data_IF_381304817135
#
_entry.id   IF_381304817135
#
_cell.length_a   1.000
_cell.length_b   1.000
_cell.length_c   1.000
_cell.angle_alpha   90.00
_cell.angle_beta   90.00
_cell.angle_gamma   90.00
#
_symmetry.space_group_name_H-M   'P 1'
#
loop_
_entity.id
_entity.type
_entity.pdbx_description
1 polymer ?
#
# COMPACT_ATOMS: atom_id res chain seq x y z
N UNK A 1 38.54 16.79 -91.12
CA UNK A 1 37.83 15.39 -90.54
C UNK A 1 38.05 15.68 -88.77
N UNK A 2 36.97 15.90 -88.66
CA UNK A 2 37.25 16.06 -87.12
C UNK A 2 35.80 14.70 -86.27
N UNK A 3 36.64 13.83 -85.54
CA UNK A 3 35.83 12.62 -84.86
C UNK A 3 35.34 13.92 -83.44
N UNK A 4 33.83 13.10 -83.32
CA UNK A 4 33.31 13.87 -81.85
C UNK A 4 33.57 12.38 -80.97
N UNK A 5 33.75 12.53 -80.22
CA UNK A 5 33.90 11.54 -79.19
C UNK A 5 32.56 12.03 -78.07
N UNK A 6 31.55 11.05 -78.03
CA UNK A 6 30.62 10.88 -76.99
C UNK A 6 30.90 10.49 -76.01
N UNK A 7 30.84 11.54 -74.63
CA UNK A 7 31.36 10.81 -73.29
C UNK A 7 29.91 10.42 -72.75
N UNK A 8 29.25 9.27 -72.89
CA UNK A 8 28.34 8.62 -72.02
C UNK A 8 28.46 7.86 -70.81
N UNK A 9 29.89 8.35 -70.22
CA UNK A 9 30.12 7.18 -68.69
C UNK A 9 29.40 7.92 -67.40
N UNK A 10 28.38 9.38 -67.62
CA UNK A 10 28.39 9.62 -66.28
C UNK A 10 26.79 9.37 -65.67
N UNK A 11 25.99 8.99 -65.95
CA UNK A 11 24.93 9.26 -65.60
C UNK A 11 24.94 7.58 -65.09
N UNK A 12 25.31 6.45 -65.56
CA UNK A 12 25.53 5.16 -65.09
C UNK A 12 25.44 4.91 -63.54
N UNK A 13 26.47 5.61 -63.07
CA UNK A 13 27.06 5.52 -62.13
C UNK A 13 26.78 6.34 -60.68
N UNK A 14 25.88 7.31 -61.13
CA UNK A 14 24.85 8.19 -60.06
C UNK A 14 23.71 7.58 -59.78
N UNK A 15 22.93 6.26 -60.60
CA UNK A 15 21.93 5.67 -60.25
C UNK A 15 22.62 4.72 -59.38
N UNK A 16 23.12 3.60 -59.97
CA UNK A 16 24.00 2.81 -58.98
C UNK A 16 23.97 3.44 -57.36
N UNK A 17 24.53 4.32 -56.98
CA UNK A 17 24.90 4.72 -55.81
C UNK A 17 23.35 5.40 -55.25
N UNK A 18 22.65 5.79 -55.71
CA UNK A 18 21.09 6.04 -55.41
C UNK A 18 20.29 4.53 -54.67
N UNK A 19 20.74 3.07 -55.51
CA UNK A 19 19.86 1.97 -55.01
C UNK A 19 20.59 1.52 -54.01
N UNK A 20 21.65 1.45 -53.71
CA UNK A 20 22.76 1.50 -52.52
C UNK A 20 22.38 2.11 -51.34
N UNK A 21 22.48 3.08 -51.62
CA UNK A 21 22.20 4.02 -50.18
C UNK A 21 20.43 3.91 -49.72
N UNK A 22 19.41 3.19 -50.90
CA UNK A 22 17.81 2.93 -50.67
C UNK A 22 18.02 1.40 -49.99
N UNK A 23 18.77 0.66 -50.45
CA UNK A 23 18.87 -0.79 -49.99
C UNK A 23 19.81 -0.91 -48.28
N UNK A 24 20.78 -0.16 -48.40
CA UNK A 24 21.11 0.00 -47.60
C UNK A 24 20.43 0.91 -46.18
N UNK A 25 19.52 1.62 -46.68
CA UNK A 25 18.22 2.33 -45.81
C UNK A 25 17.42 1.07 -45.31
N UNK A 26 16.87 0.39 -46.34
CA UNK A 26 16.17 -0.33 -46.02
C UNK A 26 15.93 -1.28 -44.98
N UNK A 27 17.40 -2.45 -45.09
CA UNK A 27 17.90 -2.97 -44.40
C UNK A 27 18.25 -2.57 -43.03
N UNK A 28 19.24 -1.43 -42.71
CA UNK A 28 19.05 -1.02 -41.41
C UNK A 28 17.56 -0.23 -40.75
N UNK A 29 16.37 0.03 -41.16
CA UNK A 29 14.99 0.19 -41.20
C UNK A 29 14.22 -1.31 -40.79
N UNK A 30 14.86 -2.51 -41.34
CA UNK A 30 14.48 -3.51 -40.87
C UNK A 30 15.16 -4.38 -39.98
N UNK A 31 16.65 -3.90 -39.81
CA UNK A 31 17.02 -4.46 -38.80
C UNK A 31 16.74 -3.87 -37.32
N UNK A 32 16.17 -2.57 -37.37
CA UNK A 32 16.00 -1.79 -35.78
C UNK A 32 14.53 -2.21 -36.06
N UNK A 33 13.48 -2.46 -36.70
CA UNK A 33 11.72 -3.35 -37.04
C UNK A 33 12.28 -4.88 -36.01
N UNK A 34 13.31 -5.33 -36.34
CA UNK A 34 13.11 -6.89 -35.76
C UNK A 34 14.26 -6.54 -34.47
N UNK A 35 14.78 -5.67 -33.92
CA UNK A 35 15.55 -5.40 -32.65
C UNK A 35 14.61 -4.59 -31.80
N UNK A 36 13.65 -3.57 -32.31
CA UNK A 36 12.00 -3.35 -31.37
C UNK A 36 11.32 -4.76 -31.25
N UNK A 37 10.86 -5.64 -32.10
CA UNK A 37 10.15 -6.85 -32.42
C UNK A 37 10.49 -7.57 -31.09
N UNK A 38 11.66 -7.93 -30.72
CA UNK A 38 12.35 -9.05 -30.17
C UNK A 38 12.47 -8.31 -28.76
N UNK A 39 12.86 -7.01 -28.66
CA UNK A 39 12.66 -6.38 -26.98
C UNK A 39 11.65 -6.22 -26.75
N UNK A 40 10.43 -6.15 -27.35
CA UNK A 40 9.35 -6.28 -27.31
C UNK A 40 8.42 -7.75 -26.53
N UNK A 41 9.01 -8.44 -27.23
CA UNK A 41 8.98 -10.34 -27.42
C UNK A 41 9.40 -10.57 -25.89
N UNK A 42 10.13 -9.54 -25.20
CA UNK A 42 11.58 -10.11 -23.73
C UNK A 42 10.85 -9.25 -23.01
N UNK A 43 9.85 -9.01 -22.33
CA UNK A 43 9.14 -8.53 -21.34
C UNK A 43 8.93 -9.69 -20.15
N UNK A 44 10.30 -9.47 -19.25
CA UNK A 44 10.02 -10.57 -17.80
C UNK A 44 8.97 -10.41 -17.78
N UNK A 45 7.79 -11.69 -17.77
CA UNK A 45 7.00 -12.05 -16.80
C UNK A 45 7.07 -11.58 -15.09
N UNK A 46 6.26 -10.69 -14.84
CA UNK A 46 6.39 -10.05 -13.41
C UNK A 46 5.50 -11.45 -12.98
N UNK A 47 6.32 -12.15 -12.28
CA UNK A 47 6.08 -13.21 -11.21
C UNK A 47 5.71 -12.43 -10.01
N UNK A 48 3.89 -11.88 -9.81
CA UNK A 48 3.51 -11.73 -8.49
C UNK A 48 4.00 -12.33 -7.79
N UNK A 49 4.78 -12.55 -6.20
CA UNK A 49 5.33 -12.95 -5.47
C UNK A 49 4.10 -12.77 -4.29
N UNK A 50 3.64 -13.95 -4.42
CA UNK A 50 2.70 -13.54 -2.93
C UNK A 50 3.34 -13.52 -2.00
N UNK A 51 3.64 -12.57 -0.91
CA UNK A 51 3.52 -13.19 0.22
C UNK A 51 2.94 -13.39 1.30
N UNK A 52 2.76 -14.71 2.13
CA UNK A 52 1.47 -15.05 3.22
C UNK A 52 1.96 -14.47 3.84
N UNK A 53 1.49 -13.49 5.03
CA UNK A 53 1.98 -13.27 6.53
C UNK A 53 0.51 -13.05 7.31
N UNK A 54 0.32 -14.53 8.52
CA UNK A 54 -0.41 -14.43 9.41
C UNK A 54 -0.43 -13.41 10.05
N UNK A 55 -1.00 -12.95 10.42
CA UNK A 55 -1.68 -11.77 12.29
C UNK A 55 -2.36 -12.58 13.02
N UNK A 56 -1.57 -12.73 14.21
CA UNK A 56 -2.19 -13.05 15.34
C UNK A 56 -2.36 -12.03 16.65
N UNK A 57 -3.68 -11.90 17.03
CA UNK A 57 -4.15 -11.13 18.01
C UNK A 57 -4.74 -11.86 19.18
N UNK A 58 -4.44 -10.20 20.12
CA UNK A 58 -5.09 -10.85 21.39
C UNK A 58 -6.88 -10.68 21.38
N UNK A 59 -7.03 -11.00 22.94
CA UNK A 59 -8.61 -10.97 22.49
C UNK A 59 -9.64 -9.83 22.64
N UNK A 60 -8.75 -8.88 22.24
CA UNK A 60 -9.29 -7.80 21.69
C UNK A 60 -9.12 -7.12 20.47
N UNK A 61 -8.36 -8.34 19.63
CA UNK A 61 -8.20 -7.71 18.46
C UNK A 61 -7.43 -6.95 17.73
N UNK A 62 -5.91 -6.76 19.58
CA UNK A 62 -4.58 -5.85 18.99
C UNK A 62 -3.71 -7.07 17.91
N UNK A 63 -2.86 -6.58 17.27
CA UNK A 63 -2.37 -7.77 16.70
C UNK A 63 -0.88 -7.55 17.49
N UNK A 64 -0.74 -9.04 18.07
CA UNK A 64 0.46 -9.08 18.94
C UNK A 64 2.03 -9.92 18.18
N UNK A 65 1.47 -9.91 16.71
CA UNK A 65 2.38 -10.97 16.25
C UNK A 65 1.94 -11.24 15.13
N UNK A 66 3.55 -11.09 13.53
CA UNK A 66 2.94 -11.54 12.78
C UNK A 66 3.88 -12.45 12.34
N UNK A 67 3.65 -13.95 11.19
CA UNK A 67 4.53 -14.96 11.17
C UNK A 67 4.46 -14.96 9.87
N UNK A 68 5.30 -15.67 9.22
CA UNK A 68 5.51 -15.96 7.79
C UNK A 68 4.45 -17.25 7.27
N UNK A 69 4.73 -17.71 5.99
CA UNK A 69 4.51 -18.88 5.75
C UNK A 69 4.59 -20.19 6.66
N UNK A 70 5.74 -20.19 6.77
CA UNK A 70 5.87 -21.23 7.99
C UNK A 70 6.42 -21.29 8.86
N UNK A 71 5.11 -20.39 9.57
CA UNK A 71 4.90 -19.83 11.23
C UNK A 71 6.16 -19.51 11.58
N UNK A 72 7.58 -19.02 10.99
CA UNK A 72 8.27 -17.95 11.42
C UNK A 72 7.51 -17.02 11.98
N UNK A 73 7.99 -16.39 13.61
CA UNK A 73 7.32 -15.46 14.02
C UNK A 73 8.36 -13.97 13.31
N UNK A 74 8.07 -13.31 12.14
CA UNK A 74 8.67 -11.80 11.80
C UNK A 74 8.66 -10.88 12.69
N UNK A 75 7.79 -10.79 13.38
CA UNK A 75 7.12 -9.58 14.32
C UNK A 75 6.64 -9.48 15.61
N UNK A 76 7.15 -8.89 16.35
CA UNK A 76 5.72 -8.96 17.52
C UNK A 76 5.52 -7.12 17.98
N UNK A 77 4.64 -7.11 18.60
CA UNK A 77 4.17 -5.52 18.86
C UNK A 77 3.39 -6.01 20.41
N UNK A 78 4.13 -4.80 21.33
CA UNK A 78 3.64 -4.36 22.38
C UNK A 78 3.12 -3.01 22.82
N UNK A 79 2.05 -2.76 23.79
CA UNK A 79 1.44 -1.42 23.36
C UNK A 79 1.04 -1.05 24.62
N UNK A 80 1.14 -0.03 24.93
CA UNK A 80 0.46 1.10 26.12
C UNK A 80 -1.07 1.02 25.67
N UNK A 81 -1.69 1.36 27.06
CA UNK A 81 -2.77 1.36 27.62
C UNK A 81 -3.51 1.80 26.12
N UNK A 82 -3.24 2.90 25.62
CA UNK A 82 -4.52 3.60 24.92
C UNK A 82 -3.80 3.26 23.48
N UNK A 83 -2.60 2.19 22.92
CA UNK A 83 -2.00 1.24 21.88
C UNK A 83 -1.11 2.13 21.13
N UNK A 84 -0.19 2.75 21.86
CA UNK A 84 0.99 3.32 21.54
C UNK A 84 1.55 2.35 21.51
N UNK A 85 2.83 2.17 20.37
CA UNK A 85 3.63 1.03 20.47
C UNK A 85 5.03 0.73 21.24
N UNK A 86 4.95 -0.15 21.77
CA UNK A 86 6.36 -0.18 23.15
C UNK A 86 7.14 -0.30 22.29
N UNK A 87 8.48 0.40 22.72
CA UNK A 87 9.84 0.28 21.79
C UNK A 87 10.00 -0.71 20.24
N UNK A 88 9.01 -0.15 19.37
CA UNK A 88 8.58 -0.10 17.86
C UNK A 88 8.37 0.59 17.49
N UNK A 89 8.41 1.22 16.16
CA UNK A 89 7.77 1.86 15.51
C UNK A 89 6.63 1.33 14.43
N UNK A 90 5.40 2.33 15.01
CA UNK A 90 4.17 1.90 14.26
C UNK A 90 4.27 1.90 12.96
N UNK A 91 3.35 0.57 12.04
CA UNK A 91 3.73 -0.04 10.81
C UNK A 91 1.76 0.56 10.42
N UNK A 92 2.06 0.56 9.45
CA UNK A 92 0.57 0.51 8.72
C UNK A 92 0.13 -0.78 8.22
N UNK A 93 -1.61 -0.51 8.74
CA UNK A 93 -2.17 -2.01 8.54
C UNK A 93 -2.69 -2.27 10.03
N UNK A 94 -3.46 -3.57 10.24
CA UNK A 94 -3.99 -3.40 11.75
C UNK A 94 -2.89 -3.57 12.85
N UNK A 95 -3.65 -2.80 14.07
CA UNK A 95 -2.62 -2.60 15.02
C UNK A 95 -3.45 -3.00 16.20
N UNK A 96 -3.40 -1.96 17.17
CA UNK A 96 -4.38 -1.85 18.31
C UNK A 96 -5.95 -1.86 18.49
N UNK A 97 -6.43 -3.16 19.25
CA UNK A 97 -8.00 -3.67 19.07
C UNK A 97 -8.28 -3.42 17.60
N UNK A 98 -7.52 -4.18 16.61
CA UNK A 98 -7.91 -4.69 15.44
C UNK A 98 -8.14 -3.24 14.06
N UNK A 99 -7.83 -2.21 14.69
CA UNK A 99 -8.21 -0.59 13.85
C UNK A 99 -6.62 -0.40 13.25
N UNK A 100 -6.62 0.30 11.86
CA UNK A 100 -5.41 0.50 11.03
C UNK A 100 -5.35 1.80 11.92
N UNK A 101 -3.50 1.26 12.03
CA UNK A 101 -2.44 2.06 12.32
C UNK A 101 -1.86 2.76 11.02
N UNK A 102 -1.75 4.11 10.89
CA UNK A 102 -0.49 4.75 9.95
C UNK A 102 0.52 4.91 10.37
N UNK A 103 1.40 4.83 10.16
CA UNK A 103 2.87 5.30 10.38
C UNK A 103 3.30 6.56 9.98
N UNK A 104 2.89 7.19 8.93
CA UNK A 104 3.44 8.60 8.79
C UNK A 104 2.99 9.34 9.53
N UNK A 105 1.60 9.18 10.44
CA UNK A 105 1.37 9.70 11.51
C UNK A 105 1.39 9.70 12.89
N UNK A 106 1.53 8.32 13.34
CA UNK A 106 1.57 7.44 14.06
C UNK A 106 0.15 7.39 14.91
N UNK A 107 -0.98 8.01 14.30
CA UNK A 107 -2.22 7.82 14.53
C UNK A 107 -3.06 6.76 14.07
N UNK A 108 -4.15 6.32 14.76
CA UNK A 108 -5.19 5.20 14.84
C UNK A 108 -6.13 5.21 14.00
N UNK A 109 -6.94 4.75 12.72
CA UNK A 109 -7.69 5.17 12.31
C UNK A 109 -8.59 4.22 12.91
N UNK A 110 -9.55 4.61 13.32
CA UNK A 110 -11.06 3.96 13.95
C UNK A 110 -12.41 4.00 13.50
N UNK A 111 -12.25 4.02 11.89
CA UNK A 111 -13.42 4.07 10.73
C UNK A 111 -14.06 5.70 10.61
N UNK A 112 -14.56 6.39 11.97
CA UNK A 112 -15.61 7.41 12.34
C UNK A 112 -14.31 8.35 12.57
N UNK A 113 -13.46 8.01 13.56
CA UNK A 113 -12.26 9.24 13.57
C UNK A 113 -11.00 8.86 14.12
N UNK A 114 -9.90 9.37 14.32
CA UNK A 114 -8.16 9.46 14.16
C UNK A 114 -8.37 9.66 16.12
N UNK A 115 -7.41 8.56 16.35
CA UNK A 115 -7.74 8.55 17.73
C UNK A 115 -5.85 9.11 17.52
N UNK A 116 -4.93 9.94 18.72
CA UNK A 116 -3.69 9.82 19.21
C UNK A 116 -3.07 9.16 20.06
N UNK A 117 -2.93 7.76 20.03
CA UNK A 117 -2.32 6.73 20.75
C UNK A 117 -1.32 7.60 21.87
N UNK A 118 -0.82 8.68 21.90
CA UNK A 118 0.30 8.58 22.77
C UNK A 118 -0.29 9.94 23.70
N UNK A 119 -1.63 10.76 23.44
CA UNK A 119 -2.56 11.13 24.08
C UNK A 119 -3.44 10.56 24.51
N UNK A 120 -4.01 9.75 23.99
CA UNK A 120 -5.16 8.54 24.56
C UNK A 120 -6.47 9.24 24.07
N UNK A 121 -6.85 9.90 23.21
CA UNK A 121 -7.68 10.77 23.10
C UNK A 121 -8.14 10.77 21.03
N UNK A 122 -9.17 11.06 20.52
CA UNK A 122 -9.73 11.31 19.77
C UNK A 122 -9.05 12.51 19.28
N UNK A 123 -9.12 13.13 17.95
CA UNK A 123 -8.38 14.39 17.45
C UNK A 123 -9.76 15.00 17.00
N UNK A 124 -10.99 14.70 17.02
CA UNK A 124 -12.44 14.84 16.85
C UNK A 124 -13.55 14.97 17.75
N UNK A 125 -15.06 15.53 17.58
CA UNK A 125 -15.47 15.24 18.42
C UNK A 125 -16.28 14.09 17.93
N UNK A 126 -17.14 13.28 18.89
CA UNK A 126 -17.62 12.21 18.75
C UNK A 126 -18.96 12.92 17.96
N UNK A 127 -19.72 12.12 17.36
CA UNK A 127 -20.59 11.86 16.32
C UNK A 127 -21.74 12.43 17.07
N UNK A 128 -21.76 11.32 18.18
CA UNK A 128 -22.92 11.13 18.83
C UNK A 128 -23.23 12.30 20.14
N UNK A 129 -24.27 12.51 20.22
CA UNK A 129 -24.73 14.04 20.79
C UNK A 129 -24.72 13.97 22.24
N UNK A 130 -23.83 14.38 23.38
CA UNK A 130 -24.16 14.14 24.80
C UNK A 130 -25.23 14.27 25.45
N UNK A 131 -26.38 14.64 24.58
CA UNK A 131 -28.03 14.64 24.96
C UNK A 131 -28.24 13.32 25.34
N UNK A 132 -27.90 12.14 24.88
CA UNK A 132 -27.78 10.82 24.86
C UNK A 132 -27.45 10.24 26.26
N UNK A 133 -26.71 10.74 26.32
CA UNK A 133 -25.42 10.09 27.68
C UNK A 133 -25.40 11.24 28.43
N UNK A 134 -25.55 12.30 28.74
CA UNK A 134 -24.66 13.33 29.31
C UNK A 134 -23.76 13.66 30.51
N UNK A 135 -24.09 12.22 31.14
CA UNK A 135 -22.45 12.16 31.90
C UNK A 135 -21.50 11.44 30.90
N UNK A 136 -21.77 10.30 30.57
CA UNK A 136 -20.73 9.80 30.07
C UNK A 136 -20.23 10.04 28.44
N UNK A 137 -20.85 11.46 27.80
CA UNK A 137 -20.50 12.07 26.81
C UNK A 137 -19.72 13.33 27.11
N UNK A 138 -19.45 14.19 27.98
CA UNK A 138 -19.42 15.23 28.87
C UNK A 138 -18.03 15.30 27.76
N UNK A 139 -16.92 14.73 27.72
CA UNK A 139 -15.85 14.81 27.44
C UNK A 139 -16.25 13.99 25.86
N UNK A 140 -16.22 14.43 24.67
CA UNK A 140 -16.55 13.84 23.44
C UNK A 140 -15.63 13.67 23.19
N UNK A 141 -14.12 13.47 22.79
CA UNK A 141 -12.60 13.64 22.49
C UNK A 141 -12.13 12.50 23.02
N UNK A 142 -12.98 11.95 24.21
CA UNK A 142 -12.35 10.53 25.22
C UNK A 142 -12.48 8.72 24.63
N UNK A 143 -11.36 8.53 24.52
CA UNK A 143 -11.28 6.97 23.50
C UNK A 143 -11.83 6.27 25.28
N UNK A 144 -12.27 5.15 24.97
CA UNK A 144 -12.95 4.02 25.70
C UNK A 144 -13.11 4.36 27.01
N UNK A 145 -13.92 5.35 27.13
CA UNK A 145 -14.44 6.13 28.74
C UNK A 145 -13.60 6.24 29.30
N UNK A 146 -12.10 6.94 29.14
CA UNK A 146 -10.93 6.97 29.80
C UNK A 146 -10.77 5.77 30.29
N UNK A 147 -11.04 4.36 30.26
CA UNK A 147 -10.37 3.17 30.81
C UNK A 147 -10.41 2.00 30.02
N UNK A 148 -8.95 1.96 28.74
CA UNK A 148 -9.05 1.47 27.60
C UNK A 148 -8.84 -0.34 28.12
N UNK A 149 -8.72 -0.52 29.94
CA UNK A 149 -8.87 -1.54 30.12
C UNK A 149 -9.88 -2.62 30.61
N UNK A 150 -11.23 -1.84 30.34
CA UNK A 150 -12.54 -2.26 30.55
C UNK A 150 -13.50 -1.72 29.26
N UNK A 151 -13.15 -1.09 28.48
CA UNK A 151 -14.12 -0.42 27.45
C UNK A 151 -12.91 -0.43 26.05
N UNK A 152 -13.54 -0.51 25.14
CA UNK A 152 -12.86 -0.26 23.93
C UNK A 152 -14.05 0.45 22.93
N UNK A 153 -13.81 1.01 22.01
CA UNK A 153 -14.07 1.50 20.67
C UNK A 153 -14.06 0.70 19.15
N UNK A 154 -15.26 0.20 19.13
CA UNK A 154 -14.84 -0.69 17.41
C UNK A 154 -15.60 -0.13 16.41
N UNK A 155 -15.76 1.15 16.31
CA UNK A 155 -16.19 1.94 15.18
C UNK A 155 -15.99 3.69 15.35
N UNK A 156 -15.39 3.85 16.36
CA UNK A 156 -14.90 5.12 16.64
C UNK A 156 -16.08 6.25 16.79
N UNK A 157 -16.93 5.86 17.34
CA UNK A 157 -18.28 6.49 17.88
C UNK A 157 -18.63 6.03 19.13
N UNK A 158 -18.84 5.25 19.84
CA UNK A 158 -19.01 4.44 20.82
C UNK A 158 -18.24 3.56 22.04
N UNK A 159 -17.95 3.72 23.14
CA UNK A 159 -17.05 2.98 23.72
C UNK A 159 -18.02 1.89 24.40
N UNK A 160 -17.78 0.82 24.29
CA UNK A 160 -18.97 -0.83 24.76
C UNK A 160 -17.82 -1.18 25.65
N UNK A 161 -18.48 -1.94 26.88
CA UNK A 161 -17.73 -2.84 27.61
C UNK A 161 -16.85 -4.16 27.02
N UNK A 162 -15.87 -4.31 27.41
CA UNK A 162 -15.12 -5.21 26.78
C UNK A 162 -15.69 -6.62 26.88
N UNK A 163 -16.37 -6.95 27.81
CA UNK A 163 -17.68 -8.06 28.01
C UNK A 163 -18.62 -8.71 26.87
N UNK A 164 -19.08 -7.25 26.15
CA UNK A 164 -20.24 -7.73 24.94
C UNK A 164 -19.69 -8.08 23.59
N UNK A 165 -17.97 -7.48 23.69
CA UNK A 165 -17.47 -7.95 22.48
C UNK A 165 -16.79 -9.66 23.00
N UNK A 166 -16.55 -10.08 23.25
CA UNK A 166 -16.35 -11.52 23.95
C UNK A 166 -17.58 -12.55 23.72
N UNK A 167 -18.59 -11.83 24.15
CA UNK A 167 -20.45 -12.70 23.99
C UNK A 167 -20.41 -12.76 22.66
N UNK A 168 -20.01 -11.36 21.64
CA UNK A 168 -20.11 -11.73 19.81
C UNK A 168 -18.94 -12.72 19.72
N UNK A 169 -18.35 -13.12 19.93
CA UNK A 169 -17.21 -13.61 19.75
C UNK A 169 -17.16 -15.22 20.05
N UNK A 170 -18.26 -15.27 20.76
CA UNK A 170 -18.78 -16.90 21.35
C UNK A 170 -19.57 -17.23 20.38
N UNK A 171 -20.31 -16.22 20.10
CA UNK A 171 -21.98 -16.27 19.20
C UNK A 171 -21.58 -16.81 17.81
N UNK A 172 -20.10 -16.39 17.17
CA UNK A 172 -19.68 -16.87 15.84
C UNK A 172 -19.15 -18.00 15.86
#
# INVERSE_FOLDING_TARGET
>A
MRRFGRTAGGVSTRFSRIEDRVRKLGAFGAWLCCVLLVGLGVSPAAIAQTTVTYIHTDTLGSVVAKSDANGKVIKRYDYEPYGAVVGGQVTDGPGYTGHVSDSATGLSYMQQRYMDPQLGVFLSVDPVTAYDQPVGQFNRYRYANGNPYKFIDPDGRQSLPRSVLRDRLDEA
#
